data_IF_123714691063
#
_entry.id   IF_123714691063
#
_cell.length_a   1.000
_cell.length_b   1.000
_cell.length_c   1.000
_cell.angle_alpha   90.00
_cell.angle_beta   90.00
_cell.angle_gamma   90.00
#
_symmetry.space_group_name_H-M   'P 1'
#
loop_
_entity.id
_entity.type
_entity.pdbx_description
1 polymer ?
#
# COMPACT_ATOMS: atom_id res chain seq x y z
N UNK A 1 21.20 -17.57 -6.69
CA UNK A 1 20.38 -17.65 -7.31
C UNK A 1 19.11 -16.89 -6.88
N UNK A 2 18.63 -17.78 -5.97
CA UNK A 2 17.15 -17.01 -4.90
C UNK A 2 18.24 -16.06 -4.14
N UNK A 3 18.84 -16.58 -3.67
CA UNK A 3 19.21 -15.24 -2.26
C UNK A 3 19.80 -13.63 -3.59
N UNK A 4 20.11 -14.26 -4.73
CA UNK A 4 20.47 -13.01 -5.39
C UNK A 4 18.90 -12.55 -5.74
N UNK A 5 18.25 -13.11 -5.67
CA UNK A 5 16.66 -12.66 -6.85
C UNK A 5 15.87 -12.05 -5.00
N UNK A 6 16.14 -12.10 -4.74
CA UNK A 6 15.53 -11.67 -2.47
C UNK A 6 16.41 -10.34 -2.72
N UNK A 7 17.74 -10.18 -2.51
CA UNK A 7 18.59 -9.33 -2.46
C UNK A 7 18.40 -8.08 -3.46
N UNK A 8 18.53 -8.06 -4.95
CA UNK A 8 17.74 -7.39 -6.05
C UNK A 8 16.58 -6.96 -5.36
N UNK A 9 15.32 -7.81 -5.09
CA UNK A 9 14.57 -7.01 -4.87
C UNK A 9 14.47 -5.77 -3.86
N UNK A 10 15.35 -7.29 -3.07
CA UNK A 10 15.11 -5.45 -2.07
C UNK A 10 15.85 -4.16 -1.98
N UNK A 11 16.70 -4.51 -2.35
CA UNK A 11 17.39 -3.28 -3.20
C UNK A 11 16.50 -2.57 -3.91
N UNK A 12 15.95 -2.98 -4.55
CA UNK A 12 14.70 -2.24 -5.66
C UNK A 12 13.59 -1.60 -5.12
N UNK A 13 13.33 -1.86 -3.77
CA UNK A 13 12.24 -1.87 -2.47
C UNK A 13 12.78 0.11 -2.39
N UNK A 14 13.85 -0.17 -2.32
CA UNK A 14 14.66 1.11 -1.58
C UNK A 14 14.01 2.60 -2.04
N UNK A 15 13.75 4.03 -1.03
CA UNK A 15 13.87 4.94 -1.68
C UNK A 15 14.55 5.88 -2.19
N UNK A 16 14.21 6.25 -3.72
CA UNK A 16 15.10 6.39 -4.65
C UNK A 16 15.05 8.33 -4.55
N UNK A 17 14.76 8.63 -3.54
CA UNK A 17 14.69 10.10 -3.77
C UNK A 17 14.47 10.94 -2.46
N UNK A 18 15.47 9.91 -1.85
CA UNK A 18 15.70 11.09 0.06
C UNK A 18 16.35 11.71 0.12
N UNK A 19 17.39 12.24 -0.87
CA UNK A 19 18.14 13.31 -1.09
C UNK A 19 17.24 14.60 -1.54
N UNK A 20 16.09 15.11 -2.03
CA UNK A 20 15.22 15.50 -2.31
C UNK A 20 13.80 15.75 -1.14
N UNK A 21 14.09 14.64 -0.80
CA UNK A 21 13.02 14.48 0.27
C UNK A 21 13.70 15.48 1.95
N UNK A 22 14.78 14.99 1.94
CA UNK A 22 15.89 15.76 2.95
C UNK A 22 15.83 17.38 3.06
N UNK A 23 15.71 17.55 1.49
CA UNK A 23 16.33 19.32 1.06
C UNK A 23 14.91 19.56 1.49
N UNK A 24 13.93 19.04 0.76
CA UNK A 24 12.39 19.73 1.10
C UNK A 24 12.41 19.68 2.79
N UNK A 25 12.78 18.67 3.61
CA UNK A 25 12.58 18.80 4.85
C UNK A 25 13.16 19.91 5.70
N UNK A 26 14.37 20.12 5.20
CA UNK A 26 15.84 21.24 6.10
C UNK A 26 14.83 22.34 6.02
N UNK A 27 14.54 22.56 4.74
CA UNK A 27 13.71 23.75 3.97
C UNK A 27 12.82 24.50 4.98
N UNK A 28 11.46 23.06 4.52
CA UNK A 28 10.24 23.73 5.80
C UNK A 28 10.76 23.89 7.57
N UNK A 29 11.70 22.49 7.89
CA UNK A 29 11.88 23.10 9.29
C UNK A 29 12.63 24.51 9.29
N UNK A 30 13.57 25.02 8.57
CA UNK A 30 14.36 26.27 8.46
C UNK A 30 13.13 27.22 8.64
N UNK A 31 12.46 27.15 7.71
CA UNK A 31 10.75 28.05 7.69
C UNK A 31 10.28 28.39 8.82
N UNK A 32 9.77 26.99 9.39
CA UNK A 32 9.46 27.12 10.71
C UNK A 32 9.98 27.57 11.59
N UNK A 33 11.02 27.32 11.96
CA UNK A 33 12.07 27.82 13.13
C UNK A 33 12.15 29.84 12.83
N UNK A 34 12.27 29.39 11.66
CA UNK A 34 12.49 31.54 11.78
C UNK A 34 11.23 31.87 11.73
N UNK A 35 10.01 31.06 11.46
CA UNK A 35 8.84 32.16 12.21
C UNK A 35 7.94 31.74 13.61
N UNK A 36 8.20 30.79 14.48
CA UNK A 36 7.75 30.57 15.30
C UNK A 36 8.89 30.50 16.76
N UNK A 37 10.22 30.27 16.41
CA UNK A 37 10.96 30.38 17.59
C UNK A 37 12.51 31.07 17.21
N UNK A 38 12.19 32.27 16.35
CA UNK A 38 12.91 33.51 15.73
C UNK A 38 14.32 33.06 15.79
N UNK A 39 14.83 31.46 15.05
CA UNK A 39 15.63 30.42 14.99
C UNK A 39 16.50 30.16 13.56
N UNK A 40 17.46 30.19 13.23
CA UNK A 40 18.12 30.35 12.00
C UNK A 40 18.58 28.55 11.97
N UNK A 41 18.15 27.65 12.20
CA UNK A 41 18.14 26.12 12.08
C UNK A 41 17.39 25.07 11.09
N UNK A 42 17.92 24.29 10.31
CA UNK A 42 17.25 23.88 9.86
C UNK A 42 17.14 21.68 10.08
N UNK A 43 17.53 21.82 11.50
CA UNK A 43 17.36 20.21 11.84
C UNK A 43 16.58 20.38 13.29
N UNK A 44 16.76 21.47 14.12
CA UNK A 44 15.92 21.85 15.70
C UNK A 44 14.25 21.59 15.40
N UNK A 45 13.52 21.39 15.99
CA UNK A 45 12.08 21.18 16.28
C UNK A 45 11.55 20.46 15.59
N UNK A 46 11.86 19.55 14.74
CA UNK A 46 11.53 18.45 13.51
C UNK A 46 12.21 17.65 13.60
N UNK A 47 10.77 16.04 13.41
CA UNK A 47 10.86 15.04 13.54
C UNK A 47 10.57 14.63 12.42
N UNK A 48 11.20 13.63 11.46
CA UNK A 48 10.88 12.56 10.34
C UNK A 48 9.96 11.77 11.62
N UNK A 49 8.81 11.52 11.38
CA UNK A 49 7.99 10.33 11.84
C UNK A 49 7.46 9.41 10.32
N UNK A 50 6.75 8.32 10.71
CA UNK A 50 5.96 7.65 9.84
C UNK A 50 6.66 6.58 9.45
N UNK A 51 6.80 5.88 8.35
CA UNK A 51 7.66 4.96 7.40
C UNK A 51 8.50 5.46 7.25
N UNK A 52 8.82 6.52 6.80
CA UNK A 52 10.69 6.96 6.70
C UNK A 52 11.46 7.34 8.25
N UNK A 53 10.65 7.91 9.04
CA UNK A 53 11.12 7.86 10.32
C UNK A 53 11.78 6.39 10.81
N UNK A 54 10.70 5.40 10.80
CA UNK A 54 10.92 3.99 11.31
C UNK A 54 12.11 3.45 9.87
N UNK A 55 12.01 3.93 8.99
CA UNK A 55 13.11 3.30 8.15
C UNK A 55 12.33 2.15 7.72
N UNK A 56 11.26 2.28 7.27
CA UNK A 56 10.70 1.00 6.47
C UNK A 56 9.71 1.34 5.45
N UNK A 57 9.75 2.64 5.28
CA UNK A 57 9.85 3.12 3.60
C UNK A 57 9.75 2.43 2.33
N UNK A 58 9.19 2.40 1.30
CA UNK A 58 9.45 1.89 0.15
C UNK A 58 9.37 3.09 -0.93
N UNK A 59 10.22 3.26 -2.05
CA UNK A 59 9.64 3.81 -3.42
C UNK A 59 8.53 3.70 -4.18
N UNK A 60 8.27 5.29 -3.92
CA UNK A 60 7.15 5.76 -5.07
C UNK A 60 5.67 5.66 -4.09
N UNK A 61 6.05 5.22 -2.77
CA UNK A 61 4.51 5.07 -1.42
C UNK A 61 5.13 6.03 -0.07
N UNK A 62 5.94 6.45 -0.25
CA UNK A 62 6.50 7.21 1.27
C UNK A 62 6.20 8.68 1.06
N UNK A 63 4.90 9.24 1.57
CA UNK A 63 4.88 10.66 2.18
C UNK A 63 5.56 10.69 3.20
N UNK A 64 6.32 12.14 3.18
CA UNK A 64 6.68 12.44 5.18
C UNK A 64 6.11 12.89 5.48
N UNK A 65 5.92 12.09 6.73
CA UNK A 65 5.18 12.69 7.42
C UNK A 65 6.52 13.51 8.98
N UNK A 66 6.15 14.62 8.89
CA UNK A 66 6.32 15.49 9.83
C UNK A 66 6.09 15.69 11.00
N UNK A 67 7.02 15.56 12.39
CA UNK A 67 6.24 16.40 13.14
C UNK A 67 7.11 17.83 12.90
N UNK A 68 6.34 19.16 13.84
CA UNK A 68 7.42 19.94 14.16
C UNK A 68 6.46 20.52 15.25
N UNK A 69 7.41 21.00 16.74
CA UNK A 69 7.41 21.24 17.68
C UNK A 69 7.19 22.89 17.65
N UNK A 70 5.94 23.27 18.25
CA UNK A 70 5.79 24.43 18.36
C UNK A 70 6.28 25.07 19.59
N UNK A 71 6.26 26.24 19.86
CA UNK A 71 6.26 26.77 21.69
C UNK A 71 4.78 26.62 22.11
N UNK A 72 5.08 26.47 23.04
CA UNK A 72 3.70 25.69 24.65
C UNK A 72 3.03 27.16 24.42
N UNK A 73 3.22 28.65 24.23
CA UNK A 73 2.29 29.55 24.31
C UNK A 73 1.66 29.80 23.09
N UNK A 74 1.90 29.03 21.66
CA UNK A 74 0.69 28.83 20.85
C UNK A 74 -0.25 27.57 21.19
N UNK A 75 0.27 26.90 21.63
CA UNK A 75 -1.26 26.01 22.26
C UNK A 75 -2.00 26.61 23.40
N UNK A 76 -1.37 27.28 24.32
CA UNK A 76 -2.56 28.12 25.19
C UNK A 76 -3.13 29.21 23.98
N UNK A 77 -2.70 29.91 23.33
CA UNK A 77 -3.16 30.90 22.63
C UNK A 77 -4.48 29.94 21.52
N UNK A 78 -4.16 29.00 20.72
CA UNK A 78 -5.15 28.30 19.64
C UNK A 78 -6.09 27.13 21.45
N UNK A 79 -5.54 26.91 22.06
CA UNK A 79 -6.41 26.32 22.91
C UNK A 79 -8.07 27.08 23.43
N UNK A 80 -7.28 28.54 23.81
CA UNK A 80 -7.91 29.51 23.84
C UNK A 80 -9.03 30.07 22.96
N UNK A 81 -8.62 29.96 21.86
CA UNK A 81 -9.39 30.11 20.55
C UNK A 81 -10.79 30.04 20.41
N UNK A 82 -11.54 31.38 20.50
CA UNK A 82 -13.21 30.75 19.87
C UNK A 82 -13.31 30.36 18.95
N UNK A 83 -14.29 29.09 18.74
CA UNK A 83 -14.10 28.30 17.61
C UNK A 83 -13.55 27.37 17.68
N UNK A 84 -12.46 26.84 16.52
CA UNK A 84 -11.97 25.87 16.22
C UNK A 84 -10.32 26.03 15.64
N UNK A 85 -9.82 26.73 17.09
CA UNK A 85 -8.72 27.09 17.41
C UNK A 85 -7.70 25.94 16.32
N UNK A 86 -7.84 24.87 16.41
CA UNK A 86 -6.42 23.69 16.01
C UNK A 86 -6.81 23.86 14.13
N UNK A 87 -8.03 24.80 13.88
CA UNK A 87 -7.99 24.59 11.90
C UNK A 87 -7.22 26.40 12.34
N UNK A 88 -7.25 26.85 12.77
CA UNK A 88 -6.63 28.43 12.57
C UNK A 88 -4.92 28.24 13.20
N UNK A 89 -4.49 27.27 13.78
CA UNK A 89 -3.30 27.22 13.95
C UNK A 89 -2.77 25.95 12.48
N UNK A 90 -3.45 25.39 12.22
CA UNK A 90 -2.71 24.41 10.34
C UNK A 90 -3.09 25.64 9.60
N UNK A 91 -4.11 26.78 9.80
CA UNK A 91 -3.62 27.60 8.10
C UNK A 91 -2.93 28.93 8.64
N UNK A 92 -2.46 29.06 10.15
CA UNK A 92 -1.05 29.60 10.35
C UNK A 92 0.10 29.08 9.77
N UNK A 93 0.12 27.89 9.85
CA UNK A 93 1.30 26.65 9.35
C UNK A 93 1.72 26.51 8.38
N UNK A 94 0.65 26.52 7.35
CA UNK A 94 0.06 26.79 6.22
C UNK A 94 0.74 27.60 5.52
N UNK A 95 0.30 29.08 6.29
CA UNK A 95 0.57 30.26 5.19
C UNK A 95 2.06 30.11 4.98
N UNK A 96 2.80 30.31 6.15
CA UNK A 96 4.58 30.08 6.62
C UNK A 96 4.96 29.07 5.96
N UNK A 97 4.51 28.01 5.76
CA UNK A 97 5.16 27.17 4.80
C UNK A 97 4.91 27.39 3.02
N UNK A 98 3.50 27.83 2.84
CA UNK A 98 2.94 28.88 1.69
C UNK A 98 4.03 29.67 1.12
N UNK A 99 4.71 30.51 1.96
CA UNK A 99 4.95 31.70 1.36
C UNK A 99 7.04 31.31 0.87
N UNK A 100 7.10 30.05 1.49
CA UNK A 100 8.19 29.15 0.76
C UNK A 100 8.15 28.58 -0.45
N UNK A 101 6.92 28.19 -0.44
CA UNK A 101 6.70 27.28 -1.81
C UNK A 101 5.16 27.95 -2.65
N UNK A 102 5.34 29.48 -2.86
CA UNK A 102 4.04 29.89 -3.65
C UNK A 102 3.08 29.49 -4.85
N UNK A 103 4.13 28.45 -5.44
CA UNK A 103 3.13 27.75 -6.59
C UNK A 103 3.40 26.66 -6.24
N UNK A 104 3.44 25.79 -5.17
CA UNK A 104 2.94 24.41 -4.87
C UNK A 104 1.67 24.61 -3.99
N UNK A 105 1.13 23.37 -4.16
CA UNK A 105 -0.22 22.98 -3.36
C UNK A 105 0.41 22.87 -2.02
N UNK A 106 -0.41 24.02 -1.04
CA UNK A 106 -0.43 23.68 0.28
C UNK A 106 -1.12 23.65 1.10
N UNK A 107 -1.72 22.72 1.73
CA UNK A 107 -3.21 22.73 2.08
C UNK A 107 -3.37 22.08 3.47
N UNK A 108 -4.57 22.73 4.09
CA UNK A 108 -4.75 21.56 5.45
C UNK A 108 -5.35 20.39 5.65
N UNK A 109 -5.09 19.83 6.20
CA UNK A 109 -6.09 18.69 5.72
C UNK A 109 -6.19 17.72 7.14
N UNK A 110 -7.11 17.41 7.86
CA UNK A 110 -7.74 17.07 9.18
C UNK A 110 -6.38 17.76 10.17
N UNK A 111 -5.30 17.02 10.23
CA UNK A 111 -4.78 17.22 11.61
C UNK A 111 -3.19 17.90 10.91
N UNK A 112 -3.09 17.68 9.47
CA UNK A 112 -1.26 18.02 9.18
C UNK A 112 -1.60 19.40 7.92
N UNK A 113 -1.08 19.91 7.75
CA UNK A 113 -0.36 20.40 6.53
C UNK A 113 0.25 20.19 5.45
N UNK A 114 -0.52 19.43 4.07
CA UNK A 114 -0.06 18.88 3.18
C UNK A 114 0.77 19.84 1.97
N UNK A 115 2.04 19.15 2.33
CA UNK A 115 3.01 20.17 0.65
C UNK A 115 2.78 19.21 -0.24
N UNK A 116 2.11 19.43 -1.46
CA UNK A 116 2.41 18.47 -2.44
C UNK A 116 3.34 18.50 -3.86
N UNK A 117 4.51 17.45 -3.96
CA UNK A 117 5.39 17.97 -4.73
C UNK A 117 5.03 16.55 -5.91
N UNK A 118 5.26 16.59 -7.10
CA UNK A 118 5.49 15.72 -8.20
C UNK A 118 5.09 14.62 -8.05
N UNK A 119 6.18 13.52 -7.33
CA UNK A 119 6.31 12.70 -7.22
C UNK A 119 6.02 12.18 -5.33
N UNK A 120 5.54 12.51 -4.70
CA UNK A 120 5.58 12.88 -3.25
C UNK A 120 5.00 13.95 -2.41
N UNK A 121 4.69 13.34 -1.29
CA UNK A 121 4.29 14.46 -0.30
C UNK A 121 4.70 14.75 0.92
N UNK A 122 5.03 16.03 1.91
CA UNK A 122 5.09 15.88 3.11
C UNK A 122 3.83 16.55 3.76
N UNK A 123 3.74 15.81 5.22
CA UNK A 123 2.42 16.02 5.84
C UNK A 123 3.07 17.07 6.60
N UNK A 124 3.39 18.00 7.22
CA UNK A 124 3.90 18.79 8.14
C UNK A 124 2.36 18.69 9.46
N UNK A 125 2.82 17.71 10.48
CA UNK A 125 1.97 18.14 11.44
C UNK A 125 2.41 18.63 12.67
N UNK A 126 1.94 19.94 13.11
CA UNK A 126 2.31 21.04 14.11
C UNK A 126 1.82 20.24 15.29
N UNK A 127 2.95 20.17 16.70
CA UNK A 127 2.70 19.35 17.88
C UNK A 127 3.27 20.62 18.85
N UNK A 128 2.80 20.09 20.08
CA UNK A 128 3.52 20.47 21.15
C UNK A 128 4.12 19.31 22.45
N UNK A 129 5.30 19.30 22.51
CA UNK A 129 5.76 18.31 23.41
C UNK A 129 5.52 18.09 24.90
N UNK A 130 4.99 16.71 25.41
CA UNK A 130 4.83 16.95 26.25
C UNK A 130 5.46 16.41 27.59
N UNK A 131 5.22 16.14 28.84
CA UNK A 131 6.28 15.91 30.11
C UNK A 131 6.81 14.26 29.76
N UNK A 132 5.71 13.57 29.18
CA UNK A 132 6.30 11.97 29.30
C UNK A 132 7.17 11.60 27.54
N UNK A 133 7.34 12.44 26.86
CA UNK A 133 7.55 12.55 25.83
C UNK A 133 6.73 12.28 24.73
N UNK A 134 5.81 12.35 24.77
CA UNK A 134 5.04 12.29 23.63
C UNK A 134 4.21 13.53 23.11
N UNK A 135 3.09 13.64 22.26
CA UNK A 135 3.28 15.09 21.39
C UNK A 135 1.66 16.02 21.38
N UNK A 136 1.50 16.26 22.04
CA UNK A 136 -0.59 17.28 21.43
C UNK A 136 0.31 17.85 20.44
N UNK A 137 -1.46 17.21 19.57
CA UNK A 137 -1.81 17.89 17.92
C UNK A 137 -2.62 18.52 17.37
N UNK A 138 -3.19 19.08 16.71
CA UNK A 138 -4.55 19.54 16.66
C UNK A 138 -5.13 18.41 15.60
N UNK A 139 -6.71 17.85 16.01
CA UNK A 139 -7.51 18.03 14.63
C UNK A 139 -8.99 18.78 14.56
N UNK A 140 -8.64 19.79 13.28
CA UNK A 140 -9.46 20.18 13.18
C UNK A 140 -10.61 19.99 12.48
N UNK A 141 -10.96 18.42 12.56
CA UNK A 141 -12.05 17.58 12.22
C UNK A 141 -13.33 18.08 13.23
N UNK A 142 -14.59 18.08 12.85
CA UNK A 142 -16.03 18.37 13.72
C UNK A 142 -15.45 19.26 14.96
N UNK A 143 -15.20 20.49 14.59
CA UNK A 143 -14.98 21.44 15.36
C UNK A 143 -13.63 21.70 16.25
N UNK A 144 -12.68 20.86 15.63
CA UNK A 144 -11.41 20.86 16.62
C UNK A 144 -11.71 20.31 17.46
N UNK A 145 -10.08 19.36 17.90
CA UNK A 145 -9.79 19.05 19.17
C UNK A 145 -8.06 18.44 19.64
N UNK A 146 -7.44 18.52 20.82
CA UNK A 146 -6.24 18.22 20.82
C UNK A 146 -6.41 16.89 21.01
N UNK A 147 -5.34 16.23 19.92
CA UNK A 147 -4.59 14.19 20.38
C UNK A 147 -3.44 14.39 20.24
N UNK A 148 -3.54 13.46 20.86
CA UNK A 148 -2.19 12.91 21.35
C UNK A 148 -1.07 11.42 20.35
N UNK A 149 0.34 11.55 20.09
CA UNK A 149 0.74 10.50 19.68
C UNK A 149 2.31 10.45 20.43
N UNK A 150 2.57 9.17 19.83
CA UNK A 150 4.21 9.13 20.86
C UNK A 150 4.78 8.11 19.65
N UNK A 151 5.45 8.02 18.36
CA UNK A 151 6.40 8.21 17.48
C UNK A 151 7.29 7.61 17.52
N UNK A 152 8.07 8.25 18.79
CA UNK A 152 9.81 8.27 18.90
C UNK A 152 9.90 6.73 19.06
N UNK A 153 9.00 6.22 20.64
CA UNK A 153 9.74 4.98 20.78
C UNK A 153 9.34 3.88 19.68
N UNK A 154 8.53 3.78 19.03
CA UNK A 154 8.26 3.16 17.58
C UNK A 154 9.57 3.21 16.34
N UNK A 155 9.79 4.58 16.72
CA UNK A 155 11.23 5.02 15.43
C UNK A 155 12.55 3.87 16.01
N UNK A 156 12.33 4.08 17.58
CA UNK A 156 13.40 3.93 18.03
C UNK A 156 13.53 2.23 18.25
N UNK A 157 12.45 1.45 18.33
CA UNK A 157 13.04 -0.24 17.99
C UNK A 157 12.75 -0.41 17.21
N UNK A 158 11.87 0.18 16.26
CA UNK A 158 11.98 -0.26 14.64
C UNK A 158 13.53 -0.54 14.14
N UNK A 159 14.07 0.88 14.37
CA UNK A 159 15.54 0.90 14.11
C UNK A 159 16.74 -0.24 14.72
N UNK A 160 16.32 -0.27 16.16
CA UNK A 160 16.93 -0.93 16.65
C UNK A 160 17.33 -2.26 16.22
N UNK A 161 15.76 -3.41 15.78
CA UNK A 161 15.37 -4.19 15.61
C UNK A 161 15.86 -4.35 13.81
N UNK A 162 16.08 -3.27 12.88
CA UNK A 162 17.14 -3.15 12.07
C UNK A 162 18.21 -3.34 12.45
N UNK A 163 19.06 -2.74 13.16
CA UNK A 163 20.30 -3.25 13.65
C UNK A 163 20.59 -4.28 13.67
N UNK A 164 19.71 -4.66 15.29
CA UNK A 164 19.77 -6.35 15.30
C UNK A 164 19.36 -7.86 14.35
N UNK A 165 19.07 -7.27 13.59
CA UNK A 165 18.44 -7.98 11.99
C UNK A 165 19.93 -8.11 11.35
N UNK A 166 20.39 -7.22 11.28
CA UNK A 166 21.68 -7.14 9.59
C UNK A 166 20.52 -6.35 8.62
N UNK A 167 19.68 -5.85 8.87
CA UNK A 167 19.06 -5.02 8.32
C UNK A 167 17.76 -5.66 7.46
N UNK A 168 17.63 -7.10 8.00
CA UNK A 168 16.48 -8.01 7.42
C UNK A 168 15.08 -7.52 8.30
N UNK A 169 15.18 -7.23 9.47
CA UNK A 169 13.83 -6.79 9.77
C UNK A 169 13.26 -6.00 8.81
N UNK A 170 14.07 -4.48 8.10
CA UNK A 170 13.50 -3.66 7.44
C UNK A 170 12.94 -4.41 6.03
N UNK A 171 13.96 -5.02 5.32
CA UNK A 171 14.04 -5.61 4.27
C UNK A 171 12.33 -6.34 4.26
N UNK A 172 12.22 -7.69 5.57
CA UNK A 172 10.60 -8.15 5.47
C UNK A 172 9.55 -7.16 5.82
N UNK A 173 9.71 -5.97 6.25
CA UNK A 173 8.66 -4.73 6.54
C UNK A 173 8.71 -4.47 5.06
N UNK A 174 9.35 -4.05 4.16
CA UNK A 174 9.33 -3.34 3.20
C UNK A 174 8.63 -4.40 1.81
N UNK A 175 9.16 -5.92 1.86
CA UNK A 175 8.45 -6.45 1.45
C UNK A 175 7.06 -6.98 1.79
N UNK A 176 6.33 -6.65 2.88
CA UNK A 176 5.38 -7.03 3.63
C UNK A 176 4.60 -5.42 2.88
N UNK A 177 4.51 -4.97 2.51
CA UNK A 177 4.49 -3.25 2.06
C UNK A 177 4.12 -3.47 0.33
N UNK A 178 5.04 -4.09 -0.17
CA UNK A 178 5.20 -4.65 -1.60
C UNK A 178 3.86 -5.57 -2.09
N UNK A 179 3.89 -6.80 -0.83
CA UNK A 179 2.72 -7.73 -0.88
C UNK A 179 1.36 -7.01 -0.48
N UNK A 180 1.32 -6.11 -0.01
CA UNK A 180 -0.16 -5.49 0.19
C UNK A 180 -0.62 -4.75 -0.69
N UNK A 181 0.65 -4.39 -1.70
CA UNK A 181 0.07 -2.93 -2.55
C UNK A 181 -0.39 -4.52 -3.93
N UNK A 182 0.45 -5.45 -3.49
CA UNK A 182 0.62 -6.80 -4.92
C UNK A 182 -0.89 -6.88 -5.19
N UNK A 183 -1.24 -7.50 -3.77
CA UNK A 183 -2.24 -8.09 -3.28
C UNK A 183 -3.47 -7.58 -3.68
N UNK A 184 -3.98 -5.96 -3.43
CA UNK A 184 -4.98 -4.78 -3.30
C UNK A 184 -5.38 -5.21 -2.28
N UNK A 185 -4.74 -5.12 -0.59
CA UNK A 185 -5.47 -4.90 0.21
C UNK A 185 -5.28 -3.36 1.10
N UNK A 186 -5.94 -2.91 2.39
CA UNK A 186 -5.76 -2.12 3.53
C UNK A 186 -5.07 -3.16 3.98
N UNK A 187 -3.85 -2.87 4.34
CA UNK A 187 -2.79 -3.03 5.49
C UNK A 187 -2.13 -2.14 5.90
N UNK A 188 -2.23 -1.50 7.20
CA UNK A 188 -1.54 -0.32 8.23
C UNK A 188 -0.26 -0.70 8.47
N UNK A 189 0.46 0.72 7.66
CA UNK A 189 2.03 0.69 7.74
C UNK A 189 2.30 0.55 9.19
N UNK A 190 1.93 1.13 9.96
CA UNK A 190 2.59 0.61 11.81
C UNK A 190 2.17 -0.78 12.32
N UNK A 191 0.87 -1.44 11.57
CA UNK A 191 0.64 -2.94 11.94
C UNK A 191 1.56 -4.00 11.14
N UNK A 192 1.94 -3.46 10.19
CA UNK A 192 3.15 -4.35 9.17
C UNK A 192 4.31 -3.94 9.91
N UNK A 193 4.39 -3.07 10.67
CA UNK A 193 6.09 -2.93 11.25
C UNK A 193 6.31 -3.61 12.54
N UNK A 194 5.12 -3.46 13.40
CA UNK A 194 4.59 -4.42 14.24
C UNK A 194 4.42 -5.57 14.42
N UNK A 195 3.77 -6.19 13.36
CA UNK A 195 3.49 -7.40 13.26
C UNK A 195 5.03 -8.95 12.81
N UNK A 196 5.77 -7.46 11.96
CA UNK A 196 7.17 -8.46 11.34
C UNK A 196 7.94 -8.38 13.18
N UNK A 197 7.88 -7.43 13.81
CA UNK A 197 8.90 -6.83 14.94
C UNK A 197 8.61 -8.16 15.74
N UNK A 198 7.32 -8.18 16.18
CA UNK A 198 6.60 -9.66 17.17
C UNK A 198 6.94 -10.90 15.90
N UNK A 199 7.19 -10.89 15.28
CA UNK A 199 7.35 -11.90 14.65
C UNK A 199 8.83 -12.38 15.14
N UNK A 200 9.95 -11.18 14.55
CA UNK A 200 11.84 -11.84 14.72
C UNK A 200 11.51 -11.66 16.58
N UNK A 201 10.90 -11.36 17.56
CA UNK A 201 11.23 -11.64 18.63
C UNK A 201 10.30 -13.09 19.00
N UNK A 202 9.39 -13.34 18.52
CA UNK A 202 8.73 -15.14 18.67
C UNK A 202 10.08 -16.12 18.31
N UNK A 203 10.29 -15.97 16.76
CA UNK A 203 11.46 -16.31 15.93
C UNK A 203 12.89 -15.56 16.21
N UNK A 204 13.09 -15.75 17.20
CA UNK A 204 14.87 -14.90 17.70
C UNK A 204 15.92 -15.94 17.01
N UNK A 205 15.99 -17.13 16.06
CA UNK A 205 16.85 -17.56 15.79
C UNK A 205 17.05 -17.14 14.51
N UNK A 206 15.76 -16.15 13.74
CA UNK A 206 15.83 -15.60 12.23
C UNK A 206 16.36 -13.95 12.68
N UNK A 207 16.93 -13.82 13.56
CA UNK A 207 17.85 -12.37 13.71
C UNK A 207 19.33 -12.78 13.05
N UNK A 208 19.85 -13.87 13.36
CA UNK A 208 21.16 -13.92 12.52
C UNK A 208 20.95 -14.31 11.21
N UNK A 209 20.20 -13.77 10.30
CA UNK A 209 19.40 -14.36 8.89
C UNK A 209 20.06 -13.97 8.00
N UNK A 210 20.39 -14.99 6.70
CA UNK A 210 20.63 -14.55 5.33
C UNK A 210 19.76 -14.27 4.75
N UNK A 211 19.56 -13.82 3.37
CA UNK A 211 18.81 -13.97 1.84
C UNK A 211 18.48 -14.99 1.54
N UNK A 212 19.43 -16.36 2.18
CA UNK A 212 19.05 -18.12 1.75
C UNK A 212 18.19 -18.35 2.97
N UNK A 213 17.95 -17.65 3.77
CA UNK A 213 16.55 -17.85 4.50
C UNK A 213 15.62 -17.58 4.39
N UNK A 214 15.29 -16.49 3.25
CA UNK A 214 14.03 -15.38 3.28
C UNK A 214 13.04 -16.55 2.72
N UNK A 215 13.06 -17.48 2.30
CA UNK A 215 12.24 -18.74 2.08
C UNK A 215 11.63 -19.40 2.52
N UNK A 216 12.43 -20.01 3.67
CA UNK A 216 11.64 -20.65 5.26
C UNK A 216 11.49 -19.21 6.03
N UNK A 217 11.80 -18.48 6.15
CA UNK A 217 11.59 -16.29 6.73
C UNK A 217 10.13 -16.69 6.20
N UNK A 218 9.70 -16.69 5.21
CA UNK A 218 8.69 -16.17 4.44
C UNK A 218 7.33 -17.02 4.74
N UNK A 219 7.29 -18.10 4.66
CA UNK A 219 6.87 -19.37 5.15
C UNK A 219 5.98 -19.14 6.29
N UNK A 220 7.16 -19.01 7.36
CA UNK A 220 6.87 -19.14 9.06
C UNK A 220 6.46 -17.34 8.99
N UNK A 221 6.25 -16.37 8.41
CA UNK A 221 5.90 -15.13 9.00
C UNK A 221 4.67 -15.16 8.20
N UNK A 222 4.06 -16.00 7.26
CA UNK A 222 3.00 -16.03 6.71
C UNK A 222 1.99 -16.91 7.23
N UNK A 223 2.66 -17.87 8.05
CA UNK A 223 2.23 -18.93 9.03
C UNK A 223 1.72 -18.07 10.34
N UNK A 224 2.82 -17.15 10.71
CA UNK A 224 2.48 -16.28 11.72
C UNK A 224 1.47 -15.52 11.54
N UNK A 225 1.57 -14.81 10.92
CA UNK A 225 -0.14 -14.05 10.36
C UNK A 225 -1.22 -14.51 9.65
N UNK A 226 -1.69 -15.71 9.47
CA UNK A 226 -3.16 -16.50 8.73
C UNK A 226 -2.94 -17.11 10.39
N UNK A 227 -2.78 -17.14 11.53
CA UNK A 227 -2.75 -17.57 12.75
C UNK A 227 -3.11 -16.37 13.90
N UNK A 228 -2.65 -15.35 13.31
CA UNK A 228 -3.70 -14.15 14.05
C UNK A 228 -5.09 -14.33 14.22
N UNK A 229 -5.39 -13.33 15.41
CA UNK A 229 -6.98 -13.97 15.76
C UNK A 229 -7.79 -12.95 15.06
N UNK A 230 -8.92 -13.31 14.45
CA UNK A 230 -9.99 -12.47 13.98
C UNK A 230 -10.76 -12.41 15.18
N UNK A 231 -10.78 -12.12 16.18
CA UNK A 231 -11.76 -11.38 17.12
C UNK A 231 -10.65 -10.46 17.80
N UNK A 232 -9.22 -10.60 17.70
CA UNK A 232 -8.83 -9.37 18.40
C UNK A 232 -9.09 -8.47 17.94
N UNK A 233 -8.78 -7.10 19.23
CA UNK A 233 -9.36 -5.77 18.58
C UNK A 233 -8.55 -5.06 18.12
N UNK A 234 -7.39 -4.96 19.05
CA UNK A 234 -6.08 -4.60 18.53
C UNK A 234 -4.54 -5.01 18.51
N UNK A 235 -3.50 -4.23 18.14
CA UNK A 235 -2.38 -5.14 18.35
C UNK A 235 -1.57 -3.69 19.42
N UNK A 236 -0.70 -4.26 20.19
CA UNK A 236 0.54 -3.09 21.11
C UNK A 236 1.22 -2.72 19.63
N UNK A 237 1.75 -1.30 18.95
CA UNK A 237 2.35 -0.85 18.11
C UNK A 237 4.11 -1.08 19.00
N UNK A 238 4.56 -1.50 18.03
CA UNK A 238 6.53 -1.76 18.60
C UNK A 238 6.79 -0.38 19.38
N UNK A 239 7.66 -0.77 20.40
CA UNK A 239 7.86 0.41 21.48
C UNK A 239 7.04 1.24 22.00
N UNK A 240 6.17 1.87 21.39
CA UNK A 240 5.09 2.95 21.88
C UNK A 240 3.87 1.89 22.75
N UNK A 241 3.68 1.18 22.74
CA UNK A 241 2.14 -0.01 22.61
C UNK A 241 0.66 0.59 22.51
N UNK A 242 0.88 1.46 21.60
CA UNK A 242 -0.54 2.14 21.42
C UNK A 242 -1.10 1.68 20.13
N UNK A 243 -2.16 1.86 20.87
CA UNK A 243 -3.44 0.41 20.15
C UNK A 243 -3.25 0.86 18.92
N UNK A 244 -3.03 -0.37 17.88
CA UNK A 244 -3.11 -0.41 16.07
C UNK A 244 -4.40 -1.07 16.45
N UNK A 245 -5.00 -0.15 15.27
CA UNK A 245 -6.39 -1.33 15.57
C UNK A 245 -6.01 -1.49 13.34
N UNK A 246 -6.75 -3.23 12.98
CA UNK A 246 -7.42 -3.25 11.97
C UNK A 246 -8.55 -3.85 12.14
N UNK A 247 -9.40 -3.41 11.38
CA UNK A 247 -11.22 -3.64 11.80
C UNK A 247 -11.53 -4.82 10.89
N UNK A 248 -11.00 -5.18 9.58
CA UNK A 248 -11.10 -6.16 8.37
C UNK A 248 -10.18 -7.14 8.89
N UNK A 249 -8.90 -7.06 9.12
CA UNK A 249 -7.71 -8.15 9.04
C UNK A 249 -7.55 -8.95 8.30
N UNK A 250 -7.69 -7.89 6.54
CA UNK A 250 -7.93 -9.10 5.81
C UNK A 250 -6.60 -9.69 5.40
N UNK A 251 -5.78 -9.07 5.75
CA UNK A 251 -3.98 -9.65 5.94
C UNK A 251 -4.63 -11.13 6.56
N UNK A 252 -5.33 -11.51 7.02
CA UNK A 252 -5.35 -12.51 7.54
C UNK A 252 -5.71 -14.08 6.45
N UNK A 253 -6.57 -13.48 6.28
CA UNK A 253 -7.24 -14.25 4.88
C UNK A 253 -6.28 -14.17 3.87
N UNK A 254 -5.13 -13.15 3.52
CA UNK A 254 -4.26 -12.71 2.71
C UNK A 254 -2.69 -13.85 2.80
N UNK A 255 -2.80 -13.65 4.11
CA UNK A 255 -1.72 -14.66 4.16
C UNK A 255 -2.17 -16.13 4.28
N UNK A 256 -3.43 -16.60 4.93
CA UNK A 256 -3.62 -17.97 4.39
C UNK A 256 -3.30 -18.37 3.41
N UNK A 257 -3.71 -17.99 2.63
CA UNK A 257 -3.85 -17.88 1.03
C UNK A 257 -2.10 -18.05 0.62
N UNK A 258 -1.30 -16.86 0.64
CA UNK A 258 0.22 -16.80 0.82
C UNK A 258 1.07 -17.85 0.70
N UNK A 259 0.50 -18.13 2.63
CA UNK A 259 1.13 -19.76 2.69
C UNK A 259 1.01 -20.96 2.34
N UNK A 260 -0.63 -21.36 1.89
CA UNK A 260 -1.08 -22.56 1.26
C UNK A 260 -0.33 -22.67 -0.33
N UNK A 261 0.54 -21.35 -0.50
CA UNK A 261 1.16 -21.61 -2.21
C UNK A 261 2.73 -21.89 -1.56
N UNK A 262 3.29 -21.45 -0.17
CA UNK A 262 4.35 -21.40 0.09
C UNK A 262 5.06 -22.99 0.71
N UNK A 263 4.05 -23.12 1.27
CA UNK A 263 4.52 -24.46 2.41
C UNK A 263 5.02 -25.38 1.52
N UNK A 264 4.53 -25.95 0.41
CA UNK A 264 4.93 -26.70 0.05
C UNK A 264 6.28 -26.54 -0.75
N UNK A 265 6.68 -25.30 -1.31
CA UNK A 265 7.54 -24.81 -2.16
C UNK A 265 9.18 -25.16 -1.29
N UNK A 266 10.35 -25.91 -2.32
CA UNK A 266 11.37 -25.44 -2.31
C UNK A 266 12.53 -25.09 -3.14
N UNK A 267 13.94 -24.68 -2.99
CA UNK A 267 14.65 -23.91 -3.74
C UNK A 267 15.10 -24.53 -5.40
N UNK A 268 14.41 -25.97 -5.19
CA UNK A 268 13.97 -27.11 -6.81
C UNK A 268 12.81 -26.80 -7.08
N UNK A 269 11.55 -25.98 -6.88
CA UNK A 269 10.52 -26.36 -7.12
C UNK A 269 10.69 -25.19 -8.47
N UNK A 270 9.80 -25.62 -9.98
CA UNK A 270 10.02 -24.86 -11.21
C UNK A 270 9.21 -24.03 -10.78
N UNK A 271 7.63 -23.50 -10.19
CA UNK A 271 7.06 -22.34 -10.19
C UNK A 271 7.38 -21.62 -9.00
N UNK A 272 8.70 -21.54 -8.15
CA UNK A 272 8.98 -20.73 -7.16
C UNK A 272 9.00 -19.52 -7.50
N UNK A 273 9.18 -19.01 -8.81
CA UNK A 273 9.38 -17.77 -9.18
C UNK A 273 8.01 -16.64 -9.59
N UNK A 274 7.33 -17.64 -10.07
CA UNK A 274 6.25 -17.52 -10.73
C UNK A 274 5.30 -16.98 -9.20
N UNK A 275 5.48 -18.04 -8.48
CA UNK A 275 4.79 -17.74 -6.73
C UNK A 275 5.29 -16.37 -6.35
N UNK A 276 6.33 -16.20 -6.17
CA UNK A 276 7.09 -15.15 -5.40
C UNK A 276 6.69 -13.65 -6.58
N UNK A 277 6.29 -13.81 -7.80
CA UNK A 277 6.15 -12.86 -8.20
C UNK A 277 4.69 -12.61 -8.59
N UNK A 278 3.94 -13.70 -8.37
CA UNK A 278 2.51 -13.85 -7.72
C UNK A 278 2.24 -12.66 -6.00
N UNK A 279 2.96 -12.90 -5.61
CA UNK A 279 3.25 -12.19 -4.08
C UNK A 279 3.50 -10.69 -4.49
N UNK A 280 4.76 -10.44 -5.23
CA UNK A 280 5.72 -9.29 -4.88
C UNK A 280 5.84 -8.68 -6.16
N UNK A 281 4.64 -8.97 -7.44
CA UNK A 281 4.46 -8.57 -8.69
C UNK A 281 5.75 -8.93 -9.46
N UNK A 282 5.06 -8.29 -10.90
CA UNK A 282 6.17 -8.74 -11.62
C UNK A 282 7.63 -8.09 -11.73
N UNK A 283 7.80 -6.96 -10.43
CA UNK A 283 8.97 -6.61 -10.72
C UNK A 283 10.15 -7.63 -9.53
N UNK A 284 9.80 -8.54 -9.08
CA UNK A 284 10.64 -9.84 -8.62
C UNK A 284 11.17 -10.22 -9.56
N UNK A 285 13.05 -10.49 -9.56
CA UNK A 285 13.60 -10.96 -10.63
C UNK A 285 13.86 -12.52 -10.72
N UNK A 286 13.75 -12.68 -11.63
CA UNK A 286 13.47 -14.19 -12.14
C UNK A 286 14.48 -14.48 -13.09
N UNK A 287 15.37 -15.75 -13.14
CA UNK A 287 16.47 -15.66 -13.97
C UNK A 287 15.77 -16.13 -15.59
N UNK A 288 17.00 -15.52 -16.75
CA UNK A 288 16.40 -15.70 -17.84
C UNK A 288 15.91 -16.44 -18.33
N UNK A 289 16.22 -17.68 -17.95
CA UNK A 289 15.78 -19.22 -18.00
C UNK A 289 14.78 -19.84 -17.39
N UNK A 290 13.99 -19.50 -16.81
CA UNK A 290 12.96 -19.89 -15.59
C UNK A 290 11.81 -18.78 -16.97
N UNK A 291 12.25 -17.88 -17.02
CA UNK A 291 11.37 -16.87 -18.02
C UNK A 291 10.59 -17.67 -19.57
N UNK A 292 11.46 -18.40 -19.87
CA UNK A 292 11.57 -19.44 -21.09
C UNK A 292 10.45 -20.26 -20.93
N UNK A 293 10.29 -21.34 -19.96
CA UNK A 293 9.36 -22.28 -20.14
C UNK A 293 7.75 -22.05 -20.32
N UNK A 294 7.73 -20.98 -19.66
CA UNK A 294 6.13 -20.06 -20.11
C UNK A 294 5.67 -19.45 -21.79
N UNK A 295 7.09 -19.31 -21.92
CA UNK A 295 7.28 -18.68 -24.03
C UNK A 295 6.86 -19.67 -24.55
N UNK A 296 7.83 -20.66 -24.19
CA UNK A 296 7.87 -22.15 -25.06
C UNK A 296 6.71 -22.74 -25.99
N UNK A 297 5.23 -22.45 -25.05
CA UNK A 297 4.56 -23.00 -25.28
C UNK A 297 3.69 -21.93 -26.52
N UNK A 298 4.14 -21.08 -26.78
CA UNK A 298 2.97 -20.02 -27.27
C UNK A 298 4.07 -19.28 -28.21
N UNK A 299 5.49 -19.63 -28.47
CA UNK A 299 5.95 -19.51 -29.13
C UNK A 299 6.08 -19.38 -30.67
N UNK A 300 5.32 -20.18 -30.86
CA UNK A 300 4.42 -20.56 -32.34
C UNK A 300 3.83 -19.69 -32.84
N UNK A 301 2.99 -18.44 -31.98
CA UNK A 301 2.12 -17.86 -32.02
C UNK A 301 2.72 -16.67 -32.60
N UNK A 302 1.91 -15.65 -33.03
CA UNK A 302 2.10 -14.76 -33.50
C UNK A 302 1.02 -13.64 -32.71
N UNK A 303 1.06 -12.66 -31.64
CA UNK A 303 0.06 -11.95 -31.20
C UNK A 303 0.76 -10.88 -30.91
N UNK A 304 -0.61 -9.99 -30.37
CA UNK A 304 0.03 -8.58 -29.95
C UNK A 304 0.54 -9.00 -28.05
N UNK A 305 1.37 -7.90 -27.81
CA UNK A 305 1.23 -7.74 -26.27
C UNK A 305 1.26 -6.60 -25.68
N UNK A 306 0.21 -6.52 -25.63
CA UNK A 306 -0.67 -5.21 -25.21
C UNK A 306 -0.41 -4.59 -23.69
N UNK A 307 -0.62 -5.93 -22.96
CA UNK A 307 -0.89 -6.14 -21.20
C UNK A 307 -0.26 -4.43 -21.32
N UNK A 308 -0.99 -3.66 -20.16
CA UNK A 308 -0.40 -2.71 -19.56
C UNK A 308 -0.34 -3.01 -18.07
N UNK A 309 0.38 -2.20 -16.94
CA UNK A 309 0.70 -2.19 -15.48
C UNK A 309 0.25 -1.22 -14.57
N UNK A 310 -0.60 -1.05 -13.72
CA UNK A 310 -1.10 0.09 -12.97
C UNK A 310 0.78 0.65 -12.53
N UNK A 311 1.41 -0.30 -12.20
CA UNK A 311 2.77 0.09 -11.38
C UNK A 311 3.52 1.47 -12.60
N UNK A 312 3.15 0.96 -13.79
CA UNK A 312 3.91 1.69 -14.90
C UNK A 312 3.08 3.03 -15.11
N UNK A 313 1.99 3.17 -14.74
CA UNK A 313 0.64 4.42 -15.10
C UNK A 313 0.82 5.39 -13.62
N UNK A 314 1.17 5.04 -12.46
CA UNK A 314 0.77 5.99 -11.12
C UNK A 314 1.58 4.56 -9.72
N UNK A 315 2.30 5.39 -9.05
CA UNK A 315 2.61 5.18 -8.28
C UNK A 315 1.49 4.31 -7.20
N UNK A 316 1.87 3.24 -6.48
CA UNK A 316 0.65 1.93 -5.90
C UNK A 316 1.19 2.13 -4.29
N UNK A 317 0.39 2.92 -3.90
CA UNK A 317 0.30 2.60 -2.62
C UNK A 317 -1.37 2.01 -1.88
N UNK A 318 -2.00 1.32 -1.46
CA UNK A 318 -2.85 0.52 -0.99
C UNK A 318 -3.51 0.81 -0.15
N UNK A 319 -3.88 2.09 0.26
CA UNK A 319 -4.58 2.38 1.46
C UNK A 319 -5.89 2.28 2.08
N UNK A 320 -7.13 1.97 1.04
CA UNK A 320 -8.18 1.48 0.89
C UNK A 320 -8.68 0.71 0.68
N UNK A 321 -9.96 0.06 1.02
CA UNK A 321 -10.45 -1.08 0.37
C UNK A 321 -11.57 -0.84 -0.71
N UNK A 322 -11.41 -2.15 -1.81
CA UNK A 322 -11.84 -1.89 -2.79
C UNK A 322 -12.69 -3.23 -3.48
N UNK A 323 -13.70 -3.40 -3.48
CA UNK A 323 -14.25 -4.66 -4.07
C UNK A 323 -15.18 -4.23 -5.33
N UNK A 324 -14.84 -5.50 -5.99
CA UNK A 324 -15.65 -5.42 -7.44
C UNK A 324 -16.48 -6.78 -7.53
N UNK A 325 -17.59 -6.75 -8.53
CA UNK A 325 -18.71 -8.15 -8.31
C UNK A 325 -19.01 -8.13 -10.13
N UNK A 326 -19.39 -8.59 -10.43
CA UNK A 326 -19.88 -9.07 -11.65
C UNK A 326 -21.65 -9.88 -12.32
N UNK A 327 -22.44 -8.95 -12.55
CA UNK A 327 -23.18 -9.74 -12.97
C UNK A 327 -23.47 -10.31 -14.56
N UNK A 328 -24.15 -11.89 -14.05
CA UNK A 328 -23.96 -12.54 -15.12
C UNK A 328 -25.18 -12.33 -15.80
N UNK A 329 -25.34 -11.98 -17.32
CA UNK A 329 -26.64 -11.87 -17.94
C UNK A 329 -26.62 -12.76 -19.13
N UNK A 330 -27.58 -13.47 -19.80
CA UNK A 330 -27.75 -14.89 -20.30
C UNK A 330 -29.38 -14.55 -20.61
N UNK A 331 -29.39 -14.33 -22.59
CA UNK A 331 -30.76 -14.25 -22.70
C UNK A 331 -31.38 -15.57 -22.11
N UNK A 332 -33.07 -15.33 -22.17
CA UNK A 332 -33.67 -16.47 -21.39
C UNK A 332 -34.09 -16.50 -19.80
N UNK A 333 -32.92 -15.98 -18.96
CA UNK A 333 -32.53 -16.58 -17.87
C UNK A 333 -32.44 -15.56 -16.53
N UNK A 334 -32.39 -15.39 -15.19
CA UNK A 334 -32.72 -14.04 -14.45
C UNK A 334 -30.97 -13.97 -14.39
N UNK A 335 -30.80 -12.88 -14.13
CA UNK A 335 -29.70 -11.79 -13.85
C UNK A 335 -28.83 -13.05 -12.93
N UNK A 336 -27.82 -13.32 -12.59
CA UNK A 336 -27.30 -13.49 -10.79
C UNK A 336 -25.60 -12.76 -11.36
N UNK A 337 -25.37 -12.58 -9.72
CA UNK A 337 -23.86 -12.45 -9.78
C UNK A 337 -22.93 -14.07 -10.00
N UNK A 338 -22.08 -12.71 -10.60
CA UNK A 338 -20.47 -13.98 -10.61
C UNK A 338 -20.32 -14.76 -9.40
N UNK A 339 -20.31 -14.32 -8.42
CA UNK A 339 -19.76 -14.36 -6.94
C UNK A 339 -20.53 -15.69 -6.85
N UNK A 340 -21.95 -15.49 -6.82
CA UNK A 340 -23.14 -17.05 -6.98
C UNK A 340 -23.10 -17.92 -7.71
N UNK A 341 -22.31 -17.53 -9.19
CA UNK A 341 -22.03 -18.57 -9.81
C UNK A 341 -20.80 -19.67 -9.20
N UNK A 342 -19.97 -18.57 -9.03
CA UNK A 342 -18.21 -19.69 -7.98
C UNK A 342 -18.68 -20.45 -6.77
N UNK A 343 -19.57 -19.89 -5.94
CA UNK A 343 -20.10 -20.36 -5.03
C UNK A 343 -21.11 -21.65 -5.41
N UNK A 344 -21.81 -21.31 -6.14
CA UNK A 344 -22.26 -22.62 -6.20
C UNK A 344 -21.98 -23.67 -7.30
N UNK A 345 -21.03 -23.33 -7.82
CA UNK A 345 -19.88 -23.97 -8.47
C UNK A 345 -20.58 -24.18 -9.91
N UNK A 346 -21.80 -23.39 -10.21
CA UNK A 346 -22.51 -23.31 -11.76
C UNK A 346 -21.83 -22.69 -13.18
N UNK A 347 -21.45 -23.72 -14.08
CA UNK A 347 -20.72 -23.48 -14.89
C UNK A 347 -20.93 -22.15 -15.90
N UNK A 348 -19.61 -21.02 -15.71
CA UNK A 348 -20.19 -20.04 -16.81
C UNK A 348 -19.35 -20.33 -18.69
N UNK A 349 -20.82 -20.68 -19.11
CA UNK A 349 -20.64 -21.40 -20.29
C UNK A 349 -20.12 -19.95 -21.52
N UNK A 350 -19.68 -19.67 -22.44
CA UNK A 350 -19.60 -19.13 -23.53
C UNK A 350 -20.89 -18.25 -23.88
N UNK A 351 -20.92 -17.40 -24.93
CA UNK A 351 -21.66 -15.75 -25.05
C UNK A 351 -22.76 -15.54 -24.05
N UNK A 352 -22.12 -15.24 -22.85
CA UNK A 352 -22.44 -14.51 -22.11
C UNK A 352 -21.90 -12.85 -21.60
N UNK A 353 -23.00 -12.54 -21.26
CA UNK A 353 -22.35 -10.82 -21.07
C UNK A 353 -22.24 -10.84 -19.83
N UNK A 354 -20.60 -10.19 -19.35
CA UNK A 354 -20.70 -9.78 -18.32
C UNK A 354 -20.70 -8.56 -17.74
N UNK A 355 -21.13 -8.17 -16.31
CA UNK A 355 -21.47 -6.68 -16.08
C UNK A 355 -20.41 -6.43 -14.98
N UNK A 356 -19.26 -6.05 -14.68
CA UNK A 356 -18.60 -5.52 -13.78
C UNK A 356 -18.83 -4.15 -13.25
N UNK A 357 -18.71 -4.22 -11.79
CA UNK A 357 -18.84 -3.11 -11.28
C UNK A 357 -18.48 -2.95 -9.84
N UNK A 358 -18.45 -1.96 -9.48
CA UNK A 358 -17.55 -1.66 -7.75
C UNK A 358 -18.89 -1.85 -6.94
N UNK A 359 -18.35 -3.05 -6.24
CA UNK A 359 -19.59 -3.05 -4.86
C UNK A 359 -19.33 -2.55 -3.66
N UNK A 360 -18.43 -2.07 -3.46
CA UNK A 360 -17.59 -1.63 -2.17
C UNK A 360 -16.59 -0.44 -2.49
N UNK A 361 -16.52 0.80 -2.21
CA UNK A 361 -15.36 1.81 -2.47
C UNK A 361 -15.12 2.73 -1.31
N UNK A 362 -14.37 2.27 -0.12
CA UNK A 362 -14.05 2.80 0.90
C UNK A 362 -13.74 4.60 0.60
N UNK A 363 -12.89 4.73 -0.84
CA UNK A 363 -12.53 6.05 -1.18
C UNK A 363 -13.85 7.18 -1.44
N UNK A 364 -14.88 6.47 -2.10
CA UNK A 364 -16.32 7.27 -2.23
C UNK A 364 -16.80 7.64 -0.80
N UNK A 365 -17.07 6.36 0.16
CA UNK A 365 -17.64 5.94 1.34
C UNK A 365 -17.04 7.73 2.22
N UNK A 366 -15.77 8.05 2.08
CA UNK A 366 -15.05 8.88 3.25
C UNK A 366 -15.15 9.96 1.61
N UNK A 367 -16.12 10.47 0.94
CA UNK A 367 -15.97 11.42 -0.01
C UNK A 367 -14.89 12.19 -0.54
N UNK A 368 -13.91 11.48 -0.71
CA UNK A 368 -12.76 11.83 -1.00
C UNK A 368 -12.71 11.87 -3.17
N UNK A 369 -12.04 12.48 -3.51
CA UNK A 369 -12.15 13.26 -5.18
C UNK A 369 -11.24 11.74 -5.64
N UNK A 370 -12.17 11.01 -6.85
CA UNK A 370 -11.06 9.83 -7.20
C UNK A 370 -11.51 9.57 -8.45
N UNK A 371 -10.80 8.85 -9.33
CA UNK A 371 -10.51 8.31 -11.13
C UNK A 371 -10.82 6.93 -10.82
N UNK A 372 -11.71 6.43 -11.45
CA UNK A 372 -11.71 4.27 -11.95
C UNK A 372 -10.93 3.92 -13.20
N UNK A 373 -10.12 2.97 -13.29
CA UNK A 373 -9.40 2.33 -13.95
C UNK A 373 -9.69 1.11 -14.14
N UNK A 374 -10.18 0.77 -15.12
CA UNK A 374 -10.41 -1.09 -15.80
C UNK A 374 -9.22 -1.27 -16.69
N UNK A 375 -8.78 -2.81 -16.23
CA UNK A 375 -8.35 -3.78 -17.52
C UNK A 375 -9.28 -5.04 -17.29
N UNK A 376 -9.13 -5.50 -18.33
CA UNK A 376 -9.08 -6.76 -18.97
C UNK A 376 -8.54 -7.54 -19.61
N UNK A 377 -8.01 -8.73 -19.28
CA UNK A 377 -6.87 -9.65 -20.09
C UNK A 377 -7.72 -11.10 -19.88
N UNK A 378 -7.79 -11.64 -20.88
CA UNK A 378 -7.03 -13.11 -21.44
C UNK A 378 -6.45 -13.39 -21.84
N UNK A 379 -6.40 -14.86 -20.64
CA UNK A 379 -5.30 -15.70 -20.38
C UNK A 379 -5.96 -16.94 -21.15
N UNK A 380 -4.41 -17.81 -21.78
CA UNK A 380 -4.69 -19.02 -22.20
C UNK A 380 -4.43 -19.42 -23.74
N UNK A 381 -4.51 -20.02 -24.28
CA UNK A 381 -3.77 -20.27 -25.45
C UNK A 381 -4.40 -20.30 -26.61
N UNK A 382 -6.17 -20.26 -26.26
CA UNK A 382 -6.78 -19.82 -27.44
C UNK A 382 -7.27 -18.27 -27.65
N UNK A 383 -6.81 -17.13 -26.30
CA UNK A 383 -6.65 -15.84 -26.49
C UNK A 383 -5.03 -15.40 -27.35
N UNK A 384 -4.60 -16.07 -27.08
CA UNK A 384 -3.18 -16.28 -28.21
C UNK A 384 -3.28 -16.59 -29.55
N UNK A 385 -4.11 -17.60 -29.90
CA UNK A 385 -4.88 -17.79 -31.03
C UNK A 385 -5.44 -16.69 -32.03
N UNK A 386 -6.40 -15.91 -31.29
CA UNK A 386 -7.46 -15.31 -31.66
C UNK A 386 -6.63 -13.68 -31.68
N UNK A 387 -5.12 -13.19 -31.75
CA UNK A 387 -4.86 -12.21 -30.73
C UNK A 387 -5.96 -11.10 -29.91
N UNK A 388 -6.32 -11.51 -28.86
CA UNK A 388 -7.42 -11.60 -28.72
C UNK A 388 -7.03 -11.40 -26.82
N UNK A 389 -5.33 -11.22 -26.57
CA UNK A 389 -4.88 -11.01 -25.07
C UNK A 389 -5.25 -10.30 -24.44
N UNK A 390 -5.80 -9.13 -24.88
CA UNK A 390 -6.04 -7.25 -23.97
C UNK A 390 -4.97 -7.25 -23.25
N UNK A 391 -5.10 -6.72 -22.30
CA UNK A 391 -4.70 -5.82 -21.26
C UNK A 391 -4.19 -4.13 -20.88
N UNK A 392 -4.98 -3.68 -21.85
CA UNK A 392 -5.00 -2.22 -21.91
C UNK A 392 -5.61 -1.64 -20.76
N UNK A 393 -4.95 -0.53 -20.25
CA UNK A 393 -5.49 0.04 -18.99
C UNK A 393 -6.59 0.96 -19.53
N UNK A 394 -7.77 1.31 -19.29
CA UNK A 394 -8.60 2.68 -19.49
C UNK A 394 -9.28 3.20 -18.33
N UNK A 395 -9.47 4.96 -18.40
CA UNK A 395 -9.75 5.29 -17.62
C UNK A 395 -11.20 4.98 -17.74
N UNK A 396 -12.60 5.13 -16.75
CA UNK A 396 -13.30 4.86 -16.49
C UNK A 396 -14.39 6.10 -17.10
N UNK A 397 -15.60 6.06 -17.71
CA UNK A 397 -16.43 7.21 -18.06
C UNK A 397 -17.30 8.09 -17.26
N UNK A 398 -17.43 7.41 -15.77
CA UNK A 398 -17.73 7.81 -14.78
C UNK A 398 -18.92 6.82 -14.40
N UNK A 399 -19.30 5.60 -14.66
CA UNK A 399 -20.58 4.43 -14.84
C UNK A 399 -19.57 3.60 -14.22
N UNK A 400 -18.39 3.43 -13.47
CA UNK A 400 -18.43 2.65 -12.44
C UNK A 400 -18.43 0.99 -12.88
N UNK A 401 -18.40 1.04 -13.90
CA UNK A 401 -18.82 -0.14 -14.43
C UNK A 401 -18.19 -0.46 -15.79
N UNK A 402 -17.80 -2.05 -15.99
CA UNK A 402 -17.40 -2.18 -17.85
C UNK A 402 -18.06 -3.57 -17.99
N UNK A 403 -17.98 -3.84 -19.12
CA UNK A 403 -18.63 -5.30 -20.16
C UNK A 403 -18.04 -5.76 -20.67
N UNK A 404 -18.00 -7.26 -20.34
CA UNK A 404 -17.30 -8.24 -21.45
C UNK A 404 -18.48 -9.30 -21.73
N UNK A 405 -17.59 -9.68 -22.17
CA UNK A 405 -18.10 -10.70 -23.46
C UNK A 405 -17.43 -12.25 -23.49
N UNK A 406 -17.80 -13.32 -22.91
CA UNK A 406 -17.26 -14.50 -22.75
C UNK A 406 -17.13 -15.41 -24.26
N UNK A 407 -16.20 -14.70 -25.69
CA UNK A 407 -16.66 -14.89 -26.51
C UNK A 407 -15.82 -16.01 -26.92
N UNK A 408 -15.05 -16.70 -26.45
CA UNK A 408 -14.19 -17.99 -26.11
C UNK A 408 -13.94 -18.58 -24.90
N UNK A 409 -13.29 -19.88 -24.94
CA UNK A 409 -12.64 -20.54 -23.60
C UNK A 409 -11.80 -20.03 -23.20
N UNK A 410 -11.49 -20.04 -22.12
CA UNK A 410 -10.59 -19.25 -21.13
C UNK A 410 -11.03 -18.79 -20.36
N UNK A 411 -9.43 -18.60 -19.33
CA UNK A 411 -9.61 -17.97 -18.07
C UNK A 411 -9.31 -16.60 -18.35
N UNK A 412 -9.88 -15.27 -18.14
CA UNK A 412 -9.31 -14.09 -17.69
C UNK A 412 -9.71 -13.53 -16.60
N UNK A 413 -9.56 -12.29 -16.42
CA UNK A 413 -9.52 -11.70 -15.30
C UNK A 413 -9.81 -10.10 -15.61
N UNK A 414 -10.03 -9.49 -14.92
CA UNK A 414 -10.85 -7.97 -14.44
C UNK A 414 -10.25 -7.80 -13.50
N UNK A 415 -9.49 -6.24 -13.38
CA UNK A 415 -8.84 -5.75 -12.92
C UNK A 415 -9.68 -4.22 -12.33
N UNK A 416 -9.72 -3.63 -11.19
CA UNK A 416 -10.00 -1.93 -11.19
C UNK A 416 -9.48 -1.49 -10.09
N UNK A 417 -9.20 -0.19 -10.50
CA UNK A 417 -7.70 0.84 -9.83
C UNK A 417 -8.91 1.57 -9.53
N UNK A 418 -8.28 2.25 -8.31
CA UNK A 418 -8.91 3.47 -7.94
C UNK A 418 -7.91 4.69 -7.57
N UNK A 419 -7.84 5.78 -8.59
CA UNK A 419 -6.75 6.78 -8.22
C UNK A 419 -7.28 7.72 -7.49
N UNK A 420 -6.71 8.13 -6.46
CA UNK A 420 -6.52 9.73 -6.01
C UNK A 420 -5.46 10.21 -5.84
N UNK A 421 -5.29 11.66 -5.82
CA UNK A 421 -4.05 12.51 -5.84
C UNK A 421 -2.82 11.82 -6.67
N UNK A 422 -3.45 11.32 -7.63
CA UNK A 422 -2.42 10.90 -8.89
C UNK A 422 -1.67 9.29 -8.03
N UNK A 423 -2.26 8.72 -7.21
CA UNK A 423 -1.88 7.56 -6.36
C UNK A 423 -2.75 6.67 -6.83
N UNK A 424 -2.66 4.89 -7.39
CA UNK A 424 -3.26 4.05 -6.92
C UNK A 424 -3.73 3.65 -5.53
N UNK A 425 -4.73 3.95 -4.89
CA UNK A 425 -5.03 4.03 -3.54
C UNK A 425 -5.64 2.40 -3.20
N UNK A 426 -6.64 1.71 -4.33
CA UNK A 426 -7.71 1.04 -3.97
C UNK A 426 -7.77 0.18 -5.48
N UNK A 427 -7.12 -0.97 -5.53
CA UNK A 427 -7.32 -2.51 -6.59
C UNK A 427 -7.89 -3.40 -6.22
N UNK A 428 -8.62 -3.99 -6.88
CA UNK A 428 -9.20 -5.12 -6.60
C UNK A 428 -9.20 -6.19 -8.22
N UNK A 429 -9.31 -7.59 -8.14
CA UNK A 429 -8.80 -8.43 -9.13
C UNK A 429 -9.99 -9.48 -8.71
N UNK A 430 -10.59 -9.58 -10.33
CA UNK A 430 -11.76 -10.87 -10.29
C UNK A 430 -11.01 -11.59 -11.48
N UNK A 431 -11.04 -13.07 -10.87
CA UNK A 431 -10.39 -14.35 -11.80
C UNK A 431 -11.97 -14.99 -12.35
N UNK A 432 -12.15 -15.17 -13.91
CA UNK A 432 -13.07 -15.88 -14.34
C UNK A 432 -12.94 -16.74 -14.54
N UNK A 433 -13.39 -17.70 -14.04
CA UNK A 433 -13.48 -19.25 -14.55
C UNK A 433 -14.46 -19.68 -15.66
N UNK A 434 -14.17 -19.31 -16.58
CA UNK A 434 -15.29 -19.85 -18.24
C UNK A 434 -14.94 -21.35 -17.95
N UNK A 435 -15.90 -21.95 -17.89
CA UNK A 435 -16.16 -23.71 -17.92
C UNK A 435 -15.20 -24.27 -19.03
N UNK A 436 -14.04 -24.93 -18.58
CA UNK A 436 -13.21 -25.84 -19.14
C UNK A 436 -14.20 -27.43 -19.14
N UNK A 437 -14.86 -27.99 -20.58
CA UNK A 437 -15.40 -28.87 -20.58
C UNK A 437 -14.66 -29.95 -20.41
#
# INVERSE_FOLDING_TARGET
MLSDSFSEYVEGLEVDNLEDIDKKYKRITKKLNQSFWDLESDEEHAHKVGSLGRGTAIKGISDLDMLFILPDALYTQYNNHEGNGQSKLLQRVKEVIKATYPRTIVRGDGQVVVVSFSNYQIEVCPCFSENDGSFTYPDSNNGGKWKKTDPMPEIRESLAMTVDTDTHYRYICNMMRAWKNEAGFKFGGLLIDTLVYDFFEEYADYKECSFEDYLPILKDLFAYLKNQSETRKYWLALGSNQQVYDKKKTFIKKAKKAHGKLELLSEESEEIYDILQELFGQGFPAPEGVQEVTKSAFASYEYSKTEQFIEKLFPVDIRYSLSINANVLQDGFREGSLSDFIMKRFPLKTKKQLKFYIEQNEVAELELPYTVYWKVRNVGIEAVKRNMIRGEISQDTGNEQITETTDFRGSHYVDCYIIHNEVCVAKDRIKVPIAIA
#
